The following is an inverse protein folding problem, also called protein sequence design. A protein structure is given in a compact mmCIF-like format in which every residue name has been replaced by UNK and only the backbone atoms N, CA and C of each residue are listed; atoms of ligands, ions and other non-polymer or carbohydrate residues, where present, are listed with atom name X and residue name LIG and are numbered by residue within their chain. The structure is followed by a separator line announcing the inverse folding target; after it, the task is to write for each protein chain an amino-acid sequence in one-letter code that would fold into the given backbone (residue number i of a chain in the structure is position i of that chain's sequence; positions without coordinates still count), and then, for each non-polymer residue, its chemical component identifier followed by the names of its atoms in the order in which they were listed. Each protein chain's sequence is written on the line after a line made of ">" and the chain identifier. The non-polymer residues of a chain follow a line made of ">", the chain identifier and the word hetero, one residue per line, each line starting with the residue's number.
data_IF_116388258779
#
_entry.id   IF_116388258779
#
_cell.length_a   1.000
_cell.length_b   1.000
_cell.length_c   1.000
_cell.angle_alpha   90.00
_cell.angle_beta   90.00
_cell.angle_gamma   90.00
#
_symmetry.space_group_name_H-M   'P 1'
#
loop_
_entity.id
_entity.type
_entity.pdbx_description
1 polymer ?
#
# COMPACT_ATOMS: atom_id res chain seq x y z
N UNK A 1 1.22 -35.63 -27.74
CA UNK A 1 1.78 -35.04 -26.37
C UNK A 1 2.24 -34.18 -25.80
N UNK A 2 1.46 -33.83 -24.96
CA UNK A 2 1.08 -32.35 -24.62
C UNK A 2 2.83 -32.15 -23.73
N UNK A 3 3.44 -30.97 -24.16
CA UNK A 3 4.46 -30.18 -23.39
C UNK A 3 4.26 -29.24 -22.22
N UNK A 4 4.40 -30.38 -21.04
CA UNK A 4 4.15 -29.34 -19.86
C UNK A 4 4.90 -29.20 -19.07
N UNK A 5 5.71 -27.73 -18.90
CA UNK A 5 6.51 -26.70 -18.31
C UNK A 5 6.16 -26.93 -16.65
N UNK A 6 6.89 -27.36 -15.84
CA UNK A 6 6.61 -27.31 -14.73
C UNK A 6 7.63 -26.36 -14.07
N UNK A 7 6.89 -25.18 -13.68
CA UNK A 7 7.58 -24.45 -12.19
C UNK A 7 7.73 -25.34 -11.09
N UNK A 8 9.20 -25.00 -10.51
CA UNK A 8 9.32 -25.68 -9.02
C UNK A 8 9.75 -24.32 -8.25
N UNK A 9 9.44 -24.12 -7.18
CA UNK A 9 9.63 -22.96 -6.16
C UNK A 9 10.09 -23.58 -4.86
N UNK A 10 11.37 -23.64 -4.72
CA UNK A 10 11.61 -23.85 -3.37
C UNK A 10 11.99 -22.68 -2.37
N UNK A 11 11.29 -22.54 -1.90
CA UNK A 11 11.34 -21.92 -0.28
C UNK A 11 12.81 -22.28 0.84
N UNK A 12 13.63 -21.97 0.97
CA UNK A 12 14.53 -22.10 2.35
C UNK A 12 13.62 -22.34 3.51
N UNK A 13 13.97 -23.13 4.21
CA UNK A 13 13.74 -22.85 5.67
C UNK A 13 14.11 -22.14 7.29
N UNK A 14 15.49 -21.94 6.58
CA UNK A 14 16.34 -21.26 7.33
C UNK A 14 16.58 -19.87 6.98
N UNK A 15 16.93 -19.69 6.06
CA UNK A 15 17.23 -18.74 5.05
C UNK A 15 15.93 -17.96 4.48
N UNK A 16 16.14 -16.20 4.21
CA UNK A 16 15.12 -16.06 3.52
C UNK A 16 15.33 -15.75 2.12
N UNK A 17 15.18 -16.89 1.26
CA UNK A 17 15.38 -17.14 0.16
C UNK A 17 14.62 -17.95 -0.93
N UNK A 18 14.28 -17.79 -2.19
CA UNK A 18 13.40 -18.52 -2.42
C UNK A 18 14.19 -18.87 -4.02
N UNK A 19 14.60 -20.04 -4.55
CA UNK A 19 15.19 -20.48 -5.31
C UNK A 19 13.52 -20.97 -6.74
N UNK A 20 13.73 -20.82 -7.62
CA UNK A 20 12.95 -21.29 -8.58
C UNK A 20 13.74 -21.50 -10.01
N UNK A 21 13.29 -23.01 -10.22
CA UNK A 21 13.74 -23.60 -11.37
C UNK A 21 12.20 -24.17 -12.29
N UNK A 22 12.38 -24.52 -13.41
CA UNK A 22 11.93 -24.88 -14.73
C UNK A 22 12.26 -26.13 -14.80
N UNK A 23 11.62 -27.19 -14.29
CA UNK A 23 11.47 -28.58 -15.13
C UNK A 23 10.98 -28.49 -16.60
N UNK A 24 11.92 -29.65 -17.56
CA UNK A 24 11.49 -29.46 -18.83
C UNK A 24 11.48 -30.85 -19.26
N UNK A 25 10.86 -31.49 -20.05
CA UNK A 25 10.40 -32.84 -20.36
C UNK A 25 11.95 -33.77 -20.45
N UNK A 26 13.24 -32.96 -20.98
CA UNK A 26 14.00 -34.30 -20.70
C UNK A 26 14.38 -34.55 -19.04
N UNK A 27 14.19 -34.15 -17.90
CA UNK A 27 14.87 -33.98 -16.75
C UNK A 27 15.37 -33.01 -16.38
N UNK A 28 16.07 -32.38 -17.12
CA UNK A 28 16.58 -30.62 -17.22
C UNK A 28 16.47 -29.64 -16.55
N UNK A 29 16.41 -29.38 -14.87
CA UNK A 29 16.48 -28.18 -14.28
C UNK A 29 17.16 -26.76 -14.98
N UNK A 30 16.82 -26.69 -14.71
CA UNK A 30 17.00 -24.66 -15.35
C UNK A 30 16.81 -23.47 -14.32
N UNK A 31 17.85 -23.56 -13.46
CA UNK A 31 17.33 -22.28 -12.50
C UNK A 31 17.12 -20.94 -13.15
N UNK A 32 15.98 -20.20 -12.81
CA UNK A 32 15.47 -19.08 -13.41
C UNK A 32 15.22 -18.08 -12.65
N UNK A 33 14.76 -17.99 -11.27
CA UNK A 33 14.67 -17.05 -10.86
C UNK A 33 15.12 -16.82 -9.04
N UNK A 34 15.80 -15.97 -8.59
CA UNK A 34 16.54 -16.29 -6.96
C UNK A 34 15.72 -15.51 -6.68
N UNK A 35 15.30 -15.16 -4.79
CA UNK A 35 14.89 -14.17 -4.36
C UNK A 35 15.16 -13.88 -3.21
N UNK A 36 15.91 -12.89 -2.41
CA UNK A 36 16.51 -13.55 -1.15
C UNK A 36 16.25 -12.26 -0.77
N UNK A 37 15.98 -11.80 0.39
CA UNK A 37 15.23 -10.61 1.55
C UNK A 37 17.32 -10.06 1.68
N UNK A 38 17.59 -9.50 1.56
CA UNK A 38 18.80 -8.17 2.09
C UNK A 38 18.44 -7.25 3.18
N UNK A 39 19.61 -6.44 3.23
CA UNK A 39 19.96 -5.12 4.31
C UNK A 39 19.55 -4.46 3.53
N UNK A 40 18.83 -4.32 2.21
CA UNK A 40 18.51 -3.24 1.70
C UNK A 40 17.69 -3.47 0.41
N UNK A 41 16.57 -4.54 1.29
CA UNK A 41 15.43 -4.83 0.54
C UNK A 41 15.47 -6.19 -0.18
N UNK A 42 14.46 -6.31 -1.21
CA UNK A 42 14.38 -7.85 -2.06
C UNK A 42 15.06 -8.05 -3.10
N UNK A 43 16.37 -8.65 -3.31
CA UNK A 43 17.07 -9.08 -4.47
C UNK A 43 16.21 -9.93 -5.29
N UNK A 44 16.24 -9.80 -6.54
CA UNK A 44 15.94 -10.28 -7.02
C UNK A 44 16.58 -10.46 -8.80
N UNK A 45 16.89 -12.12 -8.88
CA UNK A 45 17.98 -12.50 -9.74
C UNK A 45 17.38 -13.27 -10.92
N UNK A 46 17.00 -12.56 -12.04
CA UNK A 46 16.19 -13.04 -12.99
C UNK A 46 17.33 -14.04 -14.33
N UNK A 47 17.33 -15.29 -14.18
CA UNK A 47 18.27 -15.90 -14.95
C UNK A 47 17.79 -16.82 -16.37
N UNK A 48 17.08 -15.69 -16.93
CA UNK A 48 16.59 -16.15 -18.35
C UNK A 48 17.33 -16.31 -19.39
N UNK A 49 17.06 -17.45 -20.62
CA UNK A 49 18.20 -17.71 -21.44
C UNK A 49 18.85 -16.17 -21.59
N UNK A 50 20.34 -16.09 -22.05
CA UNK A 50 21.02 -14.80 -22.25
C UNK A 50 21.27 -13.52 -22.01
N UNK A 51 20.30 -13.20 -21.00
CA UNK A 51 20.32 -11.90 -19.74
C UNK A 51 20.21 -12.49 -18.22
N UNK A 52 21.36 -11.55 -17.86
CA UNK A 52 21.24 -11.62 -16.03
C UNK A 52 21.11 -10.12 -15.85
N UNK A 53 19.42 -10.84 -15.12
CA UNK A 53 18.88 -9.24 -14.74
C UNK A 53 18.67 -9.19 -12.89
N UNK A 54 19.26 -8.43 -12.80
CA UNK A 54 19.49 -8.45 -11.36
C UNK A 54 18.56 -6.55 -10.52
N UNK A 55 17.74 -6.49 -9.96
CA UNK A 55 17.19 -5.66 -9.25
C UNK A 55 16.61 -5.41 -8.03
N UNK A 56 16.28 -4.43 -6.98
CA UNK A 56 16.11 -4.86 -5.88
C UNK A 56 14.67 -3.95 -5.33
N UNK A 57 13.62 -4.47 -5.42
CA UNK A 57 12.57 -4.21 -4.62
C UNK A 57 12.57 -3.42 -3.20
N UNK A 58 11.93 -2.33 -2.89
CA UNK A 58 11.84 -2.44 -1.23
C UNK A 58 10.77 -3.43 -1.01
N UNK A 59 11.50 -3.96 0.47
CA UNK A 59 10.05 -4.49 1.20
C UNK A 59 8.88 -4.26 1.51
N UNK A 60 7.90 -5.06 1.40
CA UNK A 60 6.22 -4.77 2.20
C UNK A 60 6.35 -5.34 3.43
N UNK A 61 5.18 -5.33 4.37
CA UNK A 61 4.53 -6.36 5.33
C UNK A 61 4.16 -7.47 4.79
N UNK A 62 3.44 -7.36 3.68
CA UNK A 62 2.74 -8.27 3.05
C UNK A 62 3.83 -9.39 2.22
N UNK A 63 4.86 -9.79 2.95
CA UNK A 63 6.09 -10.06 1.88
C UNK A 63 5.56 -11.23 1.26
N UNK A 64 5.20 -12.17 1.52
CA UNK A 64 4.52 -13.21 1.08
C UNK A 64 3.62 -13.09 -0.36
N UNK A 65 3.09 -11.74 -0.85
CA UNK A 65 2.32 -11.57 -1.57
C UNK A 65 3.36 -10.92 -2.73
N UNK A 66 4.15 -9.82 -2.17
CA UNK A 66 5.21 -9.44 -3.32
C UNK A 66 5.72 -10.85 -3.68
N UNK A 67 6.67 -11.60 -3.42
CA UNK A 67 7.22 -13.03 -3.74
C UNK A 67 6.19 -13.92 -4.16
N UNK A 68 5.63 -13.87 -4.27
CA UNK A 68 4.13 -14.91 -4.88
C UNK A 68 4.06 -13.86 -5.92
N UNK A 69 3.75 -12.67 -6.32
CA UNK A 69 3.28 -11.91 -7.71
C UNK A 69 4.60 -12.02 -8.21
N UNK A 70 5.81 -11.67 -7.79
CA UNK A 70 7.17 -11.80 -8.52
C UNK A 70 7.16 -13.31 -9.57
N UNK A 71 6.75 -14.32 -8.72
CA UNK A 71 7.07 -15.65 -8.72
C UNK A 71 5.50 -15.83 -10.40
N UNK A 72 4.98 -15.37 -9.76
CA UNK A 72 3.75 -15.87 -10.47
C UNK A 72 3.84 -14.64 -12.03
N UNK A 73 4.77 -13.52 -11.98
CA UNK A 73 5.30 -12.80 -13.80
C UNK A 73 6.07 -13.76 -14.34
N UNK A 74 7.12 -14.24 -13.44
CA UNK A 74 7.71 -14.73 -14.42
C UNK A 74 7.45 -16.42 -14.98
N UNK A 75 6.07 -17.19 -13.79
CA UNK A 75 5.04 -18.08 -14.36
C UNK A 75 5.08 -18.03 -16.02
N UNK A 76 4.19 -16.53 -15.80
CA UNK A 76 3.34 -15.81 -17.01
C UNK A 76 4.34 -16.00 -18.15
N UNK A 77 5.54 -15.35 -17.83
CA UNK A 77 6.43 -15.07 -19.15
C UNK A 77 7.27 -16.23 -20.00
N UNK A 78 7.41 -17.24 -18.87
CA UNK A 78 7.86 -18.72 -19.18
C UNK A 78 6.59 -19.42 -19.76
N UNK A 79 5.50 -18.95 -19.84
CA UNK A 79 4.34 -20.15 -20.13
C UNK A 79 4.29 -21.27 -19.37
N UNK A 80 4.48 -21.02 -18.28
CA UNK A 80 4.51 -22.55 -17.35
C UNK A 80 3.04 -23.20 -17.42
N UNK A 81 2.89 -25.03 -17.46
CA UNK A 81 1.11 -25.02 -17.03
C UNK A 81 1.32 -25.05 -15.57
N UNK A 82 2.16 -25.23 -14.68
CA UNK A 82 1.51 -24.96 -13.08
C UNK A 82 3.01 -25.06 -12.42
N UNK A 83 2.32 -24.58 -11.03
CA UNK A 83 3.51 -24.11 -10.36
C UNK A 83 3.47 -24.94 -9.06
N UNK A 84 4.43 -25.55 -8.76
CA UNK A 84 4.79 -26.40 -7.60
C UNK A 84 5.82 -26.44 -6.63
N UNK A 85 5.49 -26.00 -5.19
CA UNK A 85 5.66 -25.16 -4.42
C UNK A 85 6.25 -26.43 -3.35
N UNK A 86 7.33 -26.02 -3.10
CA UNK A 86 8.36 -26.47 -1.98
C UNK A 86 8.55 -26.17 -0.51
N UNK A 87 9.06 -26.22 0.62
CA UNK A 87 9.43 -25.58 2.05
C UNK A 87 10.46 -26.90 2.65
N UNK A 88 11.77 -26.32 2.82
CA UNK A 88 12.75 -27.53 2.95
C UNK A 88 13.20 -28.50 2.18
N UNK A 89 13.98 -29.46 2.95
CA UNK A 89 13.84 -31.01 2.43
C UNK A 89 12.72 -31.53 2.16
N UNK A 90 12.10 -31.32 0.40
CA UNK A 90 11.47 -32.55 0.53
C UNK A 90 9.66 -32.25 1.05
N UNK A 91 9.22 -31.22 1.27
CA UNK A 91 7.97 -30.68 1.61
C UNK A 91 7.19 -30.23 0.62
N UNK A 92 6.25 -30.80 -0.55
CA UNK A 92 5.38 -30.14 -1.35
C UNK A 92 4.35 -29.24 -0.26
N UNK A 93 3.89 -28.38 -1.18
CA UNK A 93 2.95 -27.47 -0.06
C UNK A 93 1.75 -26.56 -1.31
N UNK A 94 0.76 -26.71 -0.70
CA UNK A 94 -0.34 -26.09 -1.72
C UNK A 94 -0.24 -25.13 -2.16
N UNK A 95 0.54 -23.76 -1.23
CA UNK A 95 0.95 -22.46 -1.49
C UNK A 95 2.28 -22.03 -0.98
N UNK A 96 2.70 -21.30 -1.18
CA UNK A 96 4.32 -20.05 -0.67
C UNK A 96 4.28 -20.68 0.53
N UNK A 97 5.35 -21.28 1.05
CA UNK A 97 5.75 -20.81 2.39
C UNK A 97 7.04 -20.39 2.73
N UNK A 98 6.78 -19.97 3.23
CA UNK A 98 8.23 -18.86 3.77
C UNK A 98 8.90 -18.60 5.02
N UNK A 99 10.46 -18.82 4.97
CA UNK A 99 10.61 -19.19 6.29
C UNK A 99 9.85 -17.73 7.46
N UNK A 100 10.25 -18.12 8.97
CA UNK A 100 10.14 -16.80 9.60
C UNK A 100 10.60 -15.69 9.72
N UNK A 101 11.73 -15.93 8.98
CA UNK A 101 12.78 -14.60 8.61
C UNK A 101 12.48 -13.13 8.11
N UNK A 102 11.26 -13.90 6.80
CA UNK A 102 10.64 -12.93 6.06
C UNK A 102 9.82 -12.35 6.77
N UNK A 103 9.36 -12.54 7.88
CA UNK A 103 7.98 -11.97 8.19
C UNK A 103 9.03 -11.06 9.47
N UNK A 104 10.03 -10.76 9.21
CA UNK A 104 10.62 -9.91 10.59
C UNK A 104 10.53 -8.37 10.01
N UNK A 105 9.09 -7.50 10.91
CA UNK A 105 8.86 -7.07 10.83
C UNK A 105 9.87 -5.28 10.67
N UNK A 106 10.77 -5.62 11.85
CA UNK A 106 11.66 -4.56 12.11
C UNK A 106 12.75 -4.34 11.36
N UNK A 107 13.37 -5.99 10.89
CA UNK A 107 14.71 -6.10 9.05
C UNK A 107 13.65 -5.72 8.21
N UNK A 108 12.06 -5.72 8.16
CA UNK A 108 11.58 -5.79 6.67
C UNK A 108 11.88 -3.69 6.53
N UNK A 109 11.15 -3.11 7.61
CA UNK A 109 11.11 -1.56 7.74
C UNK A 109 12.29 -0.93 7.59
N UNK A 110 13.57 -1.90 8.27
CA UNK A 110 14.95 -0.77 8.53
C UNK A 110 15.13 -1.00 6.89
N UNK A 111 14.91 -2.15 5.81
CA UNK A 111 15.28 -2.24 4.46
C UNK A 111 14.98 -1.49 3.73
N UNK A 112 13.60 -1.68 4.02
CA UNK A 112 12.80 -0.49 2.79
C UNK A 112 13.39 0.82 3.63
N UNK A 113 13.91 1.26 4.59
CA UNK A 113 13.87 2.71 4.89
C UNK A 113 15.60 2.71 4.27
N UNK A 114 16.29 1.62 4.35
CA UNK A 114 17.98 1.63 3.37
C UNK A 114 17.73 1.88 1.82
N UNK A 115 16.83 1.01 1.52
CA UNK A 115 16.61 1.17 0.18
C UNK A 115 15.92 2.47 -0.06
N UNK A 116 14.98 3.24 0.56
CA UNK A 116 14.26 4.73 -0.07
C UNK A 116 15.73 5.42 0.14
N UNK A 117 16.73 5.35 1.10
CA UNK A 117 17.88 6.24 0.81
C UNK A 117 18.83 5.99 0.07
N UNK A 118 19.36 4.92 -0.55
CA UNK A 118 20.04 4.54 -1.82
C UNK A 118 19.22 4.63 -3.24
N UNK A 119 17.99 4.26 -3.19
CA UNK A 119 17.99 4.82 -4.76
C UNK A 119 16.93 6.15 -4.87
N UNK A 120 17.38 7.04 -3.80
CA UNK A 120 17.01 8.73 -4.11
C UNK A 120 18.07 9.28 -4.82
N UNK A 121 18.02 10.05 -6.18
CA UNK A 121 18.71 10.77 -6.78
C UNK A 121 18.37 12.12 -6.61
N UNK A 122 18.77 12.81 -5.03
CA UNK A 122 19.26 13.68 -4.29
C UNK A 122 20.66 14.03 -4.08
N UNK A 123 20.93 15.45 -5.05
CA UNK A 123 22.45 15.66 -4.45
C UNK A 123 22.76 16.38 -3.11
N UNK A 124 23.12 15.85 -2.08
CA UNK A 124 22.95 15.74 -0.49
C UNK A 124 24.34 14.95 -0.33
N UNK A 125 24.93 15.74 1.29
CA UNK A 125 25.65 15.00 2.36
C UNK A 125 25.69 13.51 2.90
N UNK A 126 24.25 13.90 2.85
CA UNK A 126 23.26 12.82 4.09
C UNK A 126 22.10 12.66 3.70
N UNK A 127 21.32 11.56 3.31
CA UNK A 127 19.90 10.87 2.65
C UNK A 127 19.53 10.82 3.90
N UNK A 128 18.36 11.02 4.66
CA UNK A 128 17.22 10.58 5.06
C UNK A 128 16.17 9.77 4.61
N UNK A 129 16.20 8.62 4.44
CA UNK A 129 15.07 7.95 3.57
C UNK A 129 14.17 7.05 5.19
N UNK A 130 13.26 7.67 5.32
CA UNK A 130 12.05 7.70 6.22
C UNK A 130 11.19 6.71 5.41
N UNK A 131 10.84 5.46 6.19
CA UNK A 131 9.55 5.03 5.36
C UNK A 131 8.46 4.75 6.69
N UNK A 132 7.43 5.22 6.16
CA UNK A 132 6.13 4.19 7.25
C UNK A 132 5.87 2.80 6.27
N UNK A 133 6.28 1.69 7.74
CA UNK A 133 6.39 0.75 6.92
C UNK A 133 5.25 -0.02 7.46
N UNK A 134 4.25 0.20 8.42
CA UNK A 134 2.93 0.06 9.25
C UNK A 134 2.17 1.65 9.43
N UNK A 135 1.45 0.42 9.60
CA UNK A 135 0.23 1.74 10.90
C UNK A 135 1.06 2.42 12.31
N UNK A 136 1.73 1.19 12.65
CA UNK A 136 2.36 1.46 14.12
C UNK A 136 3.62 1.17 13.54
N UNK A 137 4.39 1.20 12.27
CA UNK A 137 6.17 0.60 12.27
C UNK A 137 6.44 2.03 11.07
N UNK A 138 7.70 2.88 11.92
CA UNK A 138 8.16 3.67 10.65
C UNK A 138 9.77 3.00 11.47
N UNK A 139 10.65 3.28 10.04
CA UNK A 139 12.04 3.52 10.17
C UNK A 139 12.49 4.16 9.31
N UNK A 140 13.39 5.01 9.93
CA UNK A 140 14.74 5.95 8.92
C UNK A 140 16.20 5.35 8.68
N UNK A 141 16.57 5.18 7.84
CA UNK A 141 18.02 5.28 7.58
C UNK A 141 18.69 6.67 7.05
N UNK A 142 19.68 6.73 7.92
CA UNK A 142 20.46 8.08 7.56
C UNK A 142 22.13 6.95 6.82
N UNK A 143 21.75 7.81 5.71
CA UNK A 143 23.11 7.47 4.40
C UNK A 143 23.81 8.58 3.76
N UNK A 144 25.09 8.11 4.31
CA UNK A 144 26.31 9.32 3.66
C UNK A 144 26.27 8.71 2.21
N UNK A 145 26.02 9.47 1.15
CA UNK A 145 25.88 9.85 0.06
C UNK A 145 27.19 9.29 -0.98
N UNK A 146 28.38 9.73 -0.02
CA UNK A 146 29.79 9.48 -0.72
C UNK A 146 29.99 7.99 -1.22
N UNK A 147 29.83 7.49 0.05
CA UNK A 147 29.80 5.70 0.20
C UNK A 147 28.56 4.86 0.19
N UNK A 148 27.40 5.97 0.10
CA UNK A 148 26.11 5.05 0.56
C UNK A 148 26.30 4.27 2.20
N UNK A 149 27.40 4.56 2.49
CA UNK A 149 27.04 3.69 3.93
C UNK A 149 26.12 4.06 4.99
N UNK A 150 25.40 3.26 5.44
CA UNK A 150 24.48 3.97 6.47
C UNK A 150 25.34 4.18 8.09
N UNK A 151 24.68 5.43 8.46
CA UNK A 151 25.41 6.11 9.61
C UNK A 151 24.60 5.67 10.71
N UNK A 152 23.31 5.55 10.44
CA UNK A 152 22.15 5.20 11.88
C UNK A 152 21.25 4.58 11.17
N UNK A 153 20.51 3.29 11.66
CA UNK A 153 19.00 3.24 11.44
C UNK A 153 17.83 3.50 12.21
N UNK A 154 17.03 4.10 12.41
CA UNK A 154 15.95 4.41 13.46
C UNK A 154 14.72 3.14 12.93
N UNK A 155 13.83 2.32 14.36
CA UNK A 155 12.95 1.66 14.24
C UNK A 155 12.26 2.21 15.48
N UNK A 156 11.11 2.47 15.15
CA UNK A 156 9.88 3.29 16.24
C UNK A 156 8.60 2.28 15.93
N UNK A 157 7.79 1.32 17.02
CA UNK A 157 7.09 0.78 16.85
C UNK A 157 5.90 1.57 18.14
N UNK A 158 5.18 2.26 17.19
CA UNK A 158 3.77 3.01 17.64
C UNK A 158 2.34 2.16 18.48
N UNK A 159 2.57 1.27 18.60
CA UNK A 159 1.42 0.17 18.85
C UNK A 159 1.42 -0.07 20.08
N UNK A 160 2.12 0.90 20.74
CA UNK A 160 2.75 1.15 22.54
C UNK A 160 2.83 2.32 22.85
N UNK A 161 2.52 2.80 24.33
CA UNK A 161 2.90 3.79 24.97
C UNK A 161 3.12 3.67 25.85
N UNK A 162 4.66 4.52 26.01
CA UNK A 162 5.75 5.00 25.79
C UNK A 162 5.75 3.98 24.34
N UNK A 163 6.37 5.21 23.17
CA UNK A 163 6.36 4.16 22.19
C UNK A 163 8.23 3.34 21.93
N UNK A 164 8.13 1.92 21.73
CA UNK A 164 9.74 1.49 21.48
C UNK A 164 10.52 1.67 20.36
N UNK A 165 11.40 3.07 20.85
CA UNK A 165 12.53 2.94 19.70
C UNK A 165 13.59 2.41 19.56
N UNK A 166 13.80 2.01 18.74
CA UNK A 166 15.44 1.00 18.64
C UNK A 166 16.22 2.09 17.61
N UNK A 167 17.75 2.24 18.12
CA UNK A 167 18.38 2.76 17.40
C UNK A 167 19.73 1.74 17.08
N UNK A 168 19.93 1.95 15.58
CA UNK A 168 20.95 0.79 14.95
C UNK A 168 22.35 1.71 14.52
N UNK A 169 23.31 1.32 15.08
CA UNK A 169 24.86 1.89 14.36
C UNK A 169 25.07 1.70 13.00
N UNK A 170 26.30 2.19 12.40
CA UNK A 170 26.88 2.20 11.53
C UNK A 170 27.31 0.26 10.44
N UNK A 171 27.07 -0.47 11.42
CA UNK A 171 27.25 -1.94 11.33
C UNK A 171 25.77 -2.98 11.27
N UNK A 172 24.64 -2.21 11.64
CA UNK A 172 23.50 -2.89 11.94
C UNK A 172 23.25 -3.50 13.68
N UNK A 173 24.05 -2.98 14.02
CA UNK A 173 23.88 -3.54 15.73
C UNK A 173 23.32 -2.47 16.70
N UNK A 174 22.14 -3.00 17.20
CA UNK A 174 21.23 -2.46 18.26
C UNK A 174 22.27 -1.78 19.06
N UNK A 175 22.17 -0.43 19.33
CA UNK A 175 22.79 0.33 19.98
C UNK A 175 22.11 0.81 21.35
N UNK A 176 20.78 1.19 20.84
CA UNK A 176 20.05 1.66 21.92
C UNK A 176 18.46 0.94 21.97
N UNK A 177 17.88 0.51 22.91
CA UNK A 177 16.30 0.23 22.87
C UNK A 177 15.76 1.09 24.22
N UNK A 178 14.71 1.83 23.72
CA UNK A 178 13.91 2.55 24.83
C UNK A 178 12.46 3.27 24.31
N UNK A 179 12.15 3.58 25.51
CA UNK A 179 10.62 3.66 25.66
C UNK A 179 10.24 5.24 25.87
N UNK A 180 9.72 6.02 24.54
CA UNK A 180 10.20 7.53 24.53
C UNK A 180 8.60 7.89 23.73
N UNK A 181 8.16 9.00 24.54
CA UNK A 181 7.41 10.02 23.16
C UNK A 181 7.65 10.25 21.93
N UNK A 182 7.15 9.39 20.90
CA UNK A 182 7.19 9.97 19.75
C UNK A 182 6.50 10.85 18.68
N UNK A 183 6.17 12.10 18.84
CA UNK A 183 4.94 12.87 18.34
C UNK A 183 4.95 12.74 17.07
N UNK A 184 6.39 13.33 16.32
CA UNK A 184 6.66 13.71 14.82
C UNK A 184 7.84 12.67 14.96
N UNK A 185 7.87 11.29 13.89
CA UNK A 185 9.14 10.90 13.72
C UNK A 185 9.67 11.24 12.75
N UNK A 186 9.71 12.04 11.89
CA UNK A 186 10.34 13.29 11.22
C UNK A 186 11.44 14.01 11.68
N UNK A 187 10.58 14.87 12.64
CA UNK A 187 11.19 15.74 13.62
C UNK A 187 12.52 15.10 14.29
N UNK A 188 11.92 13.73 15.80
CA UNK A 188 12.68 12.96 15.98
C UNK A 188 14.10 12.35 15.33
N UNK A 189 13.80 12.56 14.14
CA UNK A 189 14.84 11.80 13.33
C UNK A 189 15.76 12.58 12.65
N UNK A 190 15.45 13.66 12.40
CA UNK A 190 16.52 14.84 12.51
C UNK A 190 16.94 15.39 13.39
N UNK A 191 16.23 15.66 14.64
CA UNK A 191 16.85 15.95 16.01
C UNK A 191 18.21 15.03 16.62
N UNK A 192 18.21 13.64 15.88
CA UNK A 192 19.06 13.02 16.09
C UNK A 192 20.52 13.16 15.38
N UNK A 193 20.57 13.71 14.21
CA UNK A 193 20.99 14.27 13.38
C UNK A 193 22.04 15.79 13.67
N UNK A 194 23.31 16.09 13.98
CA UNK A 194 23.90 17.85 14.10
C UNK A 194 23.98 18.12 12.74
N UNK A 195 23.79 17.47 11.37
CA UNK A 195 24.05 17.89 10.00
C UNK A 195 22.81 18.82 9.49
N UNK A 196 23.67 19.84 8.83
CA UNK A 196 22.79 21.44 8.97
C UNK A 196 22.65 20.76 7.01
N UNK A 197 22.98 20.14 6.40
CA UNK A 197 23.27 19.61 4.99
C UNK A 197 22.46 17.78 4.91
N UNK A 198 21.30 17.75 5.26
CA UNK A 198 20.68 16.99 5.24
C UNK A 198 19.31 16.86 4.34
N UNK A 199 18.95 15.87 3.58
CA UNK A 199 17.76 15.57 2.75
C UNK A 199 16.65 13.99 3.21
N UNK A 200 15.59 14.66 3.24
CA UNK A 200 14.81 13.47 3.27
C UNK A 200 13.95 13.03 2.03
N UNK A 201 14.20 12.13 1.79
CA UNK A 201 13.22 10.82 1.32
C UNK A 201 12.27 10.10 2.18
N UNK A 202 11.14 10.57 1.61
CA UNK A 202 10.11 9.82 2.49
C UNK A 202 9.69 9.02 1.82
N UNK A 203 9.73 7.73 1.62
CA UNK A 203 8.02 6.98 0.85
C UNK A 203 7.19 6.53 1.88
N UNK A 204 5.74 6.39 1.86
CA UNK A 204 5.01 5.38 2.21
C UNK A 204 4.93 3.83 1.30
N UNK A 205 5.12 2.99 2.23
CA UNK A 205 4.68 1.36 2.16
C UNK A 205 3.53 1.61 2.87
N UNK A 206 2.51 1.91 2.18
CA UNK A 206 1.21 2.03 2.62
C UNK A 206 0.82 0.37 1.90
N UNK A 207 0.15 -0.57 2.43
CA UNK A 207 -0.31 -1.92 2.45
C UNK A 207 -0.69 -2.07 1.05
N UNK A 208 -0.49 -2.98 0.50
CA UNK A 208 -0.63 -3.20 -1.06
C UNK A 208 -1.11 -2.32 -2.08
N UNK A 209 -0.37 -2.07 -3.12
CA UNK A 209 -0.84 -1.57 -4.39
C UNK A 209 -2.18 -2.46 -4.60
N UNK A 210 -3.26 -1.61 -4.78
CA UNK A 210 -4.40 -2.22 -4.93
C UNK A 210 -4.54 -3.33 -6.08
N UNK A 211 -4.62 -4.67 -5.89
CA UNK A 211 -4.80 -5.60 -7.02
C UNK A 211 -6.32 -5.85 -7.43
N UNK A 212 -6.26 -6.27 -8.53
CA UNK A 212 -7.39 -6.47 -9.63
C UNK A 212 -7.88 -7.77 -9.30
N UNK A 213 -9.38 -8.24 -9.10
CA UNK A 213 -9.95 -9.20 -9.11
C UNK A 213 -10.00 -9.47 -10.91
N UNK A 214 -9.26 -10.48 -11.40
CA UNK A 214 -9.40 -10.81 -13.11
C UNK A 214 -10.42 -11.57 -13.25
N UNK A 215 -11.74 -10.88 -14.16
CA UNK A 215 -12.73 -11.58 -14.41
C UNK A 215 -12.50 -11.66 -16.08
N UNK A 216 -12.69 -13.62 -16.10
CA UNK A 216 -12.82 -13.80 -17.51
C UNK A 216 -14.39 -14.42 -17.66
N UNK A 217 -14.59 -13.63 -19.22
CA UNK A 217 -16.08 -13.92 -20.06
C UNK A 217 -15.97 -14.91 -20.86
N UNK A 218 -17.10 -15.54 -20.82
CA UNK A 218 -17.21 -16.58 -22.31
C UNK A 218 -16.45 -16.23 -23.47
N UNK A 219 -16.73 -15.24 -23.57
CA UNK A 219 -16.47 -14.50 -25.11
C UNK A 219 -14.90 -14.59 -25.59
N UNK A 220 -14.34 -15.26 -24.12
CA UNK A 220 -12.71 -14.65 -24.24
C UNK A 220 -11.94 -13.42 -23.63
N UNK A 221 -13.60 -12.18 -23.59
CA UNK A 221 -12.28 -10.93 -22.88
C UNK A 221 -12.00 -11.21 -21.06
N UNK A 222 -11.16 -10.62 -20.99
CA UNK A 222 -10.57 -10.54 -19.64
C UNK A 222 -10.96 -8.66 -18.99
N UNK A 223 -11.49 -8.69 -17.77
CA UNK A 223 -11.43 -7.38 -17.61
C UNK A 223 -10.75 -7.50 -15.82
N UNK A 224 -9.64 -6.46 -15.58
CA UNK A 224 -9.25 -6.46 -14.32
C UNK A 224 -10.18 -5.24 -13.19
N UNK A 225 -10.88 -5.74 -12.43
CA UNK A 225 -11.99 -5.42 -11.41
C UNK A 225 -11.65 -4.96 -10.41
N UNK A 226 -11.39 -3.99 -9.76
CA UNK A 226 -11.20 -3.47 -8.11
C UNK A 226 -12.03 -2.15 -7.35
N UNK A 227 -12.05 -1.97 -6.33
CA UNK A 227 -12.78 -1.10 -5.69
C UNK A 227 -11.38 -0.22 -4.68
N UNK A 228 -11.00 1.16 -4.57
CA UNK A 228 -10.60 1.50 -3.99
C UNK A 228 -11.20 2.91 -3.15
N UNK A 229 -11.26 2.50 -1.43
CA UNK A 229 -11.95 3.55 -0.99
C UNK A 229 -11.11 4.61 -0.77
N UNK A 230 -11.40 6.08 -0.80
CA UNK A 230 -11.11 7.12 -0.25
C UNK A 230 -12.18 7.99 0.36
N UNK A 231 -11.84 9.03 1.62
CA UNK A 231 -12.45 9.15 2.52
C UNK A 231 -12.23 11.38 2.51
N UNK A 232 -13.32 11.76 2.48
CA UNK A 232 -13.36 13.38 2.36
C UNK A 232 -13.46 13.86 3.72
N UNK A 233 -12.75 14.51 4.71
CA UNK A 233 -12.83 14.62 6.13
C UNK A 233 -13.24 15.71 6.36
N UNK A 234 -14.32 15.93 7.39
CA UNK A 234 -14.70 17.29 7.86
C UNK A 234 -14.64 17.42 9.45
N UNK A 235 -15.46 18.36 9.86
CA UNK A 235 -15.24 18.90 10.93
C UNK A 235 -16.56 19.72 11.11
N UNK A 236 -18.21 18.92 11.95
CA UNK A 236 -19.30 19.16 12.26
C UNK A 236 -18.99 20.47 13.67
N UNK A 237 -18.71 21.25 13.95
CA UNK A 237 -18.47 22.01 15.73
C UNK A 237 -20.14 22.34 15.79
N UNK A 238 -21.13 22.06 15.39
CA UNK A 238 -22.31 22.53 15.92
C UNK A 238 -23.49 21.21 16.06
N UNK A 239 -22.95 20.00 15.70
CA UNK A 239 -24.01 19.26 15.77
C UNK A 239 -24.89 19.19 14.93
N UNK A 240 -24.95 19.61 13.58
CA UNK A 240 -25.62 19.99 13.06
C UNK A 240 -26.56 18.99 12.16
N UNK A 241 -27.75 19.16 12.02
CA UNK A 241 -29.09 18.15 11.87
C UNK A 241 -28.42 17.31 10.28
N UNK A 242 -27.85 16.61 9.96
CA UNK A 242 -27.66 15.21 9.12
C UNK A 242 -27.13 15.85 7.94
N UNK A 243 -25.86 16.46 7.57
CA UNK A 243 -25.03 17.20 6.88
C UNK A 243 -25.20 15.95 5.19
N UNK A 244 -25.54 16.64 4.47
CA UNK A 244 -25.52 16.07 2.99
C UNK A 244 -25.03 16.79 1.78
N UNK A 245 -24.66 15.57 1.13
CA UNK A 245 -23.70 16.02 -0.32
C UNK A 245 -25.07 16.53 -0.66
N UNK A 246 -24.53 17.98 -1.34
CA UNK A 246 -25.83 18.51 -2.18
C UNK A 246 -25.88 17.91 -3.70
N UNK A 247 -24.84 17.71 -3.99
CA UNK A 247 -24.60 17.27 -5.73
C UNK A 247 -23.76 16.32 -5.46
N UNK A 248 -24.20 14.90 -5.64
CA UNK A 248 -22.71 14.20 -5.55
C UNK A 248 -22.47 14.21 -7.28
N UNK A 249 -23.24 14.14 -8.18
CA UNK A 249 -23.33 13.84 -9.44
C UNK A 249 -21.97 14.88 -10.24
N UNK A 250 -22.08 16.14 -9.36
CA UNK A 250 -21.56 17.12 -9.55
C UNK A 250 -19.67 16.81 -8.72
N UNK A 251 -19.72 16.50 -7.72
CA UNK A 251 -18.57 16.22 -7.13
C UNK A 251 -17.94 14.89 -7.68
N UNK A 252 -18.94 13.72 -7.69
CA UNK A 252 -17.82 12.45 -8.40
C UNK A 252 -17.33 12.93 -10.15
N UNK A 253 -17.88 14.00 -10.65
CA UNK A 253 -17.43 14.59 -11.94
C UNK A 253 -16.24 14.91 -11.81
N UNK A 254 -15.94 15.91 -10.75
CA UNK A 254 -14.83 16.74 -10.69
C UNK A 254 -13.76 16.46 -9.70
N UNK A 255 -13.75 15.04 -8.65
CA UNK A 255 -13.22 14.19 -8.28
C UNK A 255 -12.70 13.57 -9.27
N UNK A 256 -13.09 12.63 -10.36
CA UNK A 256 -12.52 11.75 -11.55
C UNK A 256 -11.69 12.77 -12.36
N UNK A 257 -11.87 14.10 -12.94
CA UNK A 257 -11.36 14.99 -13.68
C UNK A 257 -10.22 15.66 -12.52
N UNK A 258 -10.04 15.48 -11.81
CA UNK A 258 -8.78 16.30 -10.80
C UNK A 258 -7.87 15.07 -10.82
N UNK A 259 -8.33 13.94 -10.44
CA UNK A 259 -7.23 12.68 -10.52
C UNK A 259 -7.34 12.26 -11.74
N UNK A 260 -7.38 12.80 -12.97
CA UNK A 260 -7.37 12.24 -13.96
C UNK A 260 -7.88 11.00 -15.09
N UNK A 261 -9.07 10.58 -14.23
CA UNK A 261 -9.49 9.45 -14.53
C UNK A 261 -10.61 9.35 -15.84
N UNK A 262 -10.69 8.28 -16.66
CA UNK A 262 -11.17 7.89 -17.60
C UNK A 262 -13.04 7.36 -16.55
N UNK A 263 -13.69 8.15 -17.60
CA UNK A 263 -15.16 7.64 -16.87
C UNK A 263 -15.40 6.55 -17.60
N UNK A 264 -15.93 5.01 -16.54
CA UNK A 264 -16.51 3.71 -16.85
C UNK A 264 -17.50 3.84 -17.97
N UNK A 265 -17.16 3.51 -19.37
CA UNK A 265 -17.66 3.56 -20.67
C UNK A 265 -17.52 2.15 -21.28
N UNK A 266 -18.68 1.34 -21.81
CA UNK A 266 -18.18 0.40 -22.91
C UNK A 266 -17.55 -0.80 -22.49
N UNK A 267 -16.04 -1.04 -21.45
CA UNK A 267 -14.86 -1.55 -20.83
C UNK A 267 -14.14 -1.23 -20.30
N UNK A 268 -13.64 -0.47 -20.04
CA UNK A 268 -12.59 0.41 -19.09
C UNK A 268 -13.29 1.45 -18.00
N UNK A 269 -12.51 1.85 -17.01
CA UNK A 269 -12.26 3.29 -16.53
C UNK A 269 -12.60 2.88 -15.20
N UNK A 270 -13.30 3.92 -14.81
CA UNK A 270 -13.73 4.36 -13.15
C UNK A 270 -14.84 4.72 -12.79
N UNK A 271 -15.91 4.62 -12.26
CA UNK A 271 -16.74 4.90 -11.84
C UNK A 271 -17.03 5.43 -10.11
N UNK A 272 -17.11 6.61 -9.86
CA UNK A 272 -17.01 7.66 -8.25
C UNK A 272 -18.06 7.13 -7.88
N UNK A 273 -18.23 6.37 -6.81
CA UNK A 273 -19.35 6.28 -5.79
C UNK A 273 -19.46 7.25 -4.39
N UNK A 274 -20.50 8.21 -4.29
CA UNK A 274 -20.34 8.95 -3.08
C UNK A 274 -20.91 8.38 -1.86
N UNK A 275 -20.46 8.38 -0.69
CA UNK A 275 -21.67 8.51 0.49
C UNK A 275 -22.21 9.67 0.94
N UNK A 276 -23.07 9.22 2.14
CA UNK A 276 -23.40 10.31 2.64
C UNK A 276 -21.86 10.87 3.54
N UNK A 277 -22.35 12.19 4.31
CA UNK A 277 -21.43 12.55 5.50
C UNK A 277 -21.99 11.89 6.62
N UNK A 278 -21.08 11.22 7.74
CA UNK A 278 -21.18 10.18 8.34
C UNK A 278 -20.39 10.62 9.55
N UNK A 279 -20.61 10.22 11.17
CA UNK A 279 -19.61 9.76 11.58
C UNK A 279 -18.88 8.66 11.53
N UNK A 280 -17.70 8.47 12.26
CA UNK A 280 -16.89 6.87 12.74
C UNK A 280 -17.50 5.89 12.93
N UNK A 281 -18.59 6.02 13.86
CA UNK A 281 -19.30 4.12 14.42
C UNK A 281 -20.34 4.14 13.00
N UNK A 282 -20.85 4.81 12.09
CA UNK A 282 -21.52 4.66 11.14
C UNK A 282 -20.65 4.43 9.71
N UNK A 283 -19.25 5.26 9.98
CA UNK A 283 -18.57 4.17 8.38
C UNK A 283 -18.98 2.63 7.86
N UNK A 284 -18.79 1.77 8.72
CA UNK A 284 -19.16 0.48 8.38
C UNK A 284 -20.41 0.21 7.52
N UNK A 285 -21.42 0.99 8.28
CA UNK A 285 -22.97 0.75 7.91
C UNK A 285 -22.98 1.82 6.64
N UNK A 286 -22.02 2.35 6.34
CA UNK A 286 -22.04 3.51 4.71
C UNK A 286 -21.72 3.09 3.82
N UNK A 287 -20.81 2.72 3.88
CA UNK A 287 -19.46 1.55 3.46
C UNK A 287 -20.26 0.44 2.81
N UNK A 288 -20.74 0.35 3.38
CA UNK A 288 -21.78 -1.39 3.20
C UNK A 288 -22.55 -0.57 1.66
N UNK A 289 -23.71 -0.04 2.39
CA UNK A 289 -24.10 1.19 0.85
C UNK A 289 -23.41 1.44 -0.01
N UNK A 290 -22.69 1.51 0.06
CA UNK A 290 -22.16 1.81 -1.27
C UNK A 290 -20.88 0.24 -2.10
N UNK A 291 -20.56 -0.65 -0.99
CA UNK A 291 -20.21 -2.06 -1.34
C UNK A 291 -21.63 -2.13 -2.78
N UNK A 292 -22.60 -2.41 -1.44
CA UNK A 292 -24.30 -2.93 -2.86
C UNK A 292 -24.36 -2.19 -3.94
N UNK A 293 -23.50 -0.66 -3.74
CA UNK A 293 -23.83 0.31 -5.16
C UNK A 293 -23.20 -0.47 -6.25
N UNK A 294 -21.82 -0.89 -5.89
CA UNK A 294 -20.82 -1.49 -6.62
C UNK A 294 -21.28 -2.91 -7.36
N UNK A 295 -21.58 -3.31 -6.36
CA UNK A 295 -22.21 -4.61 -6.98
C UNK A 295 -23.35 -4.55 -8.34
N UNK A 296 -24.26 -3.68 -7.81
CA UNK A 296 -25.21 -3.79 -8.79
C UNK A 296 -25.16 -3.03 -10.09
N UNK A 297 -23.98 -2.03 -9.75
CA UNK A 297 -23.25 -1.58 -11.08
C UNK A 297 -22.65 -2.36 -11.89
N UNK A 298 -21.73 -3.47 -11.67
CA UNK A 298 -21.36 -4.70 -11.85
C UNK A 298 -22.15 -5.20 -12.58
N UNK A 299 -22.97 -5.96 -11.74
CA UNK A 299 -24.46 -6.73 -12.53
C UNK A 299 -24.90 -6.02 -13.70
N UNK A 300 -24.58 -4.54 -13.79
CA UNK A 300 -25.51 -3.95 -14.79
C UNK A 300 -24.58 -4.25 -16.03
N UNK A 301 -23.05 -4.42 -16.15
CA UNK A 301 -22.32 -4.66 -16.77
C UNK A 301 -21.79 -6.34 -17.09
N UNK A 302 -22.42 -6.77 -16.78
CA UNK A 302 -22.64 -8.38 -16.77
C UNK A 302 -21.14 -8.97 -16.30
N UNK A 303 -20.52 -8.26 -15.15
CA UNK A 303 -19.48 -8.68 -14.56
C UNK A 303 -20.04 -9.38 -13.63
N UNK A 304 -19.86 -10.60 -13.75
CA UNK A 304 -20.30 -11.13 -12.42
C UNK A 304 -18.81 -11.88 -11.31
N UNK A 305 -18.49 -10.76 -10.66
CA UNK A 305 -17.16 -10.77 -9.72
C UNK A 305 -18.06 -11.66 -8.38
N UNK A 306 -17.85 -12.64 -7.85
CA UNK A 306 -17.91 -12.98 -6.54
C UNK A 306 -17.37 -12.33 -5.78
N UNK A 307 -16.18 -12.22 -5.65
CA UNK A 307 -14.88 -11.91 -4.52
C UNK A 307 -14.21 -10.67 -5.45
N UNK A 308 -14.87 -9.77 -5.08
CA UNK A 308 -13.90 -8.30 -5.02
C UNK A 308 -13.19 -7.62 -4.12
N UNK A 309 -12.26 -7.19 -5.04
CA UNK A 309 -11.08 -6.70 -3.51
C UNK A 309 -11.59 -5.61 -3.58
N UNK A 310 -11.55 -5.07 -2.08
CA UNK A 310 -11.98 -3.93 -1.76
C UNK A 310 -10.90 -2.77 -0.98
N UNK A 311 -10.59 -1.84 -1.58
CA UNK A 311 -8.92 -1.67 -0.43
C UNK A 311 -9.07 0.04 0.33
N UNK A 312 -8.87 0.04 0.93
CA UNK A 312 -8.91 1.27 2.18
C UNK A 312 -10.44 1.48 2.45
N UNK A 313 -10.70 -0.03 3.10
CA UNK A 313 -11.85 0.07 3.30
C UNK A 313 -11.75 -1.13 4.78
N UNK A 314 -10.75 -1.02 5.22
CA UNK A 314 -10.25 -1.98 6.10
C UNK A 314 -11.24 -1.89 7.99
N UNK A 315 -12.18 -2.42 8.39
CA UNK A 315 -12.96 -2.44 9.00
C UNK A 315 -12.17 -3.15 10.13
N UNK A 316 -11.00 -3.32 10.00
CA UNK A 316 -10.16 -3.94 11.68
C UNK A 316 -9.88 -2.94 12.49
N UNK A 317 -9.50 -1.46 11.51
CA UNK A 317 -8.60 -0.17 11.71
C UNK A 317 -9.92 0.38 12.54
N UNK A 318 -11.06 0.44 12.42
CA UNK A 318 -12.09 0.82 13.02
C UNK A 318 -12.47 0.18 14.52
N UNK A 319 -11.85 -0.84 14.81
CA UNK A 319 -12.35 -1.56 15.91
C UNK A 319 -11.64 -0.83 17.51
N UNK A 320 -10.55 -0.17 17.09
CA UNK A 320 -9.52 0.35 17.86
C UNK A 320 -10.40 1.70 18.57
N UNK A 321 -11.03 2.03 18.12
CA UNK A 321 -11.52 3.72 18.23
C UNK A 321 -12.65 3.17 19.01
N UNK A 322 -12.51 3.41 20.53
CA UNK A 322 -13.31 3.20 21.51
C UNK A 322 -14.43 3.96 21.64
N UNK A 323 -14.11 5.34 21.14
CA UNK A 323 -15.33 6.15 21.68
C UNK A 323 -15.06 7.44 20.21
N UNK A 324 -16.59 6.84 19.61
CA UNK A 324 -16.68 7.87 18.40
C UNK A 324 -17.30 9.18 18.49
N UNK A 325 -16.47 10.09 18.54
CA UNK A 325 -16.89 11.51 18.63
C UNK A 325 -17.68 12.24 17.47
N UNK A 326 -18.97 12.69 17.95
CA UNK A 326 -19.78 13.37 17.07
C UNK A 326 -19.20 14.42 15.72
N UNK A 327 -18.19 15.07 16.61
CA UNK A 327 -17.54 16.67 15.72
C UNK A 327 -16.49 16.09 14.37
N UNK A 328 -16.07 14.68 13.96
CA UNK A 328 -15.37 14.42 12.98
C UNK A 328 -16.65 13.65 12.02
N UNK A 329 -16.20 14.45 10.60
CA UNK A 329 -17.21 13.97 9.28
C UNK A 329 -16.15 13.01 8.79
N UNK A 330 -17.44 11.95 7.58
CA UNK A 330 -16.52 11.39 6.65
C UNK A 330 -17.18 11.04 5.57
N UNK A 331 -16.78 11.72 4.77
CA UNK A 331 -17.53 10.87 3.23
C UNK A 331 -16.64 10.21 3.15
N UNK A 332 -17.17 8.71 2.69
CA UNK A 332 -16.88 7.85 2.38
C UNK A 332 -16.36 7.63 0.23
N UNK A 333 -15.87 7.67 -0.20
CA UNK A 333 -16.12 7.75 -1.87
C UNK A 333 -15.31 6.34 -2.25
N UNK A 334 -16.03 5.35 -2.93
CA UNK A 334 -15.81 4.28 -3.64
C UNK A 334 -15.05 4.32 -5.10
N UNK A 335 -14.25 4.70 -5.75
CA UNK A 335 -13.70 4.22 -6.98
C UNK A 335 -13.74 2.75 -7.13
N UNK A 336 -14.75 2.85 -8.16
CA UNK A 336 -14.69 1.53 -8.54
C UNK A 336 -13.78 1.27 -9.87
N UNK A 337 -13.13 0.69 -9.63
CA UNK A 337 -11.60 0.78 -11.43
C UNK A 337 -12.01 -0.90 -12.03
N UNK A 338 -12.49 -0.46 -13.25
CA UNK A 338 -12.38 -1.75 -14.73
C UNK A 338 -11.51 -1.09 -15.36
N UNK A 339 -10.25 -2.17 -15.67
CA UNK A 339 -9.25 -1.97 -16.71
C UNK A 339 -9.75 -3.26 -17.87
N UNK A 340 -9.35 -3.15 -19.08
CA UNK A 340 -9.30 -4.02 -20.18
C UNK A 340 -8.12 -4.96 -20.35
N UNK A 341 -7.13 -4.20 -19.26
CA UNK A 341 -5.86 -4.86 -19.33
C UNK A 341 -5.27 -4.51 -17.23
N UNK A 342 -4.24 -5.56 -16.68
CA UNK A 342 -3.66 -5.08 -15.74
C UNK A 342 -3.05 -3.96 -15.65
N UNK A 343 -2.58 -3.53 -16.21
CA UNK A 343 -1.34 -2.77 -16.44
C UNK A 343 -2.92 -1.02 -16.50
N UNK A 344 -3.48 -1.16 -17.44
CA UNK A 344 -4.55 -0.12 -17.31
C UNK A 344 -5.27 -0.28 -15.86
N UNK A 345 -6.00 -1.03 -15.54
CA UNK A 345 -6.15 -1.07 -13.90
C UNK A 345 -5.27 -0.08 -13.09
N UNK A 346 -3.47 -0.54 -13.37
CA UNK A 346 -2.94 -0.45 -12.44
C UNK A 346 -2.39 1.68 -12.43
N UNK A 347 -2.76 2.10 -13.95
CA UNK A 347 -2.20 3.30 -14.08
C UNK A 347 -3.60 4.33 -13.11
N UNK A 348 -4.92 3.46 -12.84
CA UNK A 348 -6.21 4.31 -12.67
C UNK A 348 -5.72 4.21 -10.79
N UNK A 349 -5.62 2.94 -10.34
CA UNK A 349 -5.49 2.99 -9.34
C UNK A 349 -4.44 3.56 -8.21
N UNK A 350 -3.10 3.72 -9.19
CA UNK A 350 -2.04 4.45 -8.94
C UNK A 350 -2.37 6.05 -8.97
N UNK A 351 -3.58 6.77 -9.77
CA UNK A 351 -3.58 7.91 -9.98
C UNK A 351 -4.85 8.24 -8.84
N UNK A 352 -5.61 7.24 -8.46
CA UNK A 352 -6.41 7.16 -7.31
C UNK A 352 -5.46 7.13 -5.65
N UNK A 353 -4.49 6.38 -5.81
CA UNK A 353 -3.66 6.25 -4.38
C UNK A 353 -2.89 7.42 -4.45
N UNK A 354 -1.94 7.99 -5.61
CA UNK A 354 -1.74 9.41 -5.41
C UNK A 354 -2.18 10.80 -5.33
N UNK A 355 -3.77 11.01 -5.06
CA UNK A 355 -4.53 11.78 -5.07
C UNK A 355 -4.83 12.91 -6.34
N UNK A 356 -5.05 14.00 -5.81
CA UNK A 356 -5.24 14.75 -7.59
C UNK A 356 -4.22 15.40 -7.18
N UNK A 357 -3.48 16.28 -8.47
CA UNK A 357 -2.80 17.36 -8.59
C UNK A 357 -2.67 18.56 -7.43
N UNK A 358 -1.54 19.44 -7.04
CA UNK A 358 -1.60 20.67 -6.42
C UNK A 358 -2.90 21.36 -7.00
N UNK A 359 -3.35 21.71 -8.13
CA UNK A 359 -4.02 22.89 -9.59
C UNK A 359 -5.01 22.13 -8.39
N UNK A 360 -5.17 20.82 -9.01
CA UNK A 360 -6.49 19.89 -8.55
C UNK A 360 -6.83 19.76 -7.42
N UNK A 361 -6.46 19.88 -6.19
CA UNK A 361 -6.58 19.75 -5.23
C UNK A 361 -7.55 21.54 -4.65
N UNK A 362 -7.07 22.45 -5.22
CA UNK A 362 -7.39 23.93 -4.79
C UNK A 362 -8.56 23.79 -5.39
N UNK A 363 -8.72 23.40 -6.79
CA UNK A 363 -10.40 22.88 -7.59
C UNK A 363 -11.38 22.23 -6.73
N UNK A 364 -10.68 20.71 -6.10
CA UNK A 364 -11.52 19.99 -5.21
C UNK A 364 -11.63 20.46 -3.85
N UNK A 365 -10.85 21.26 -3.02
CA UNK A 365 -10.92 22.17 -2.16
C UNK A 365 -12.30 22.81 -2.26
N UNK A 366 -12.61 23.89 -3.00
CA UNK A 366 -13.85 24.83 -3.73
C UNK A 366 -14.84 24.08 -3.85
N UNK A 367 -14.61 22.79 -4.54
CA UNK A 367 -15.63 22.56 -4.99
C UNK A 367 -17.00 21.62 -3.62
N UNK A 368 -15.55 21.54 -2.87
CA UNK A 368 -16.13 20.63 -1.47
C UNK A 368 -16.92 21.46 -0.85
N UNK A 369 -16.50 22.55 -0.65
CA UNK A 369 -17.07 23.74 0.13
C UNK A 369 -18.14 24.39 -0.30
N UNK A 370 -18.21 24.02 -1.54
CA UNK A 370 -19.60 24.40 -2.46
C UNK A 370 -20.35 23.44 -2.58
N UNK A 371 -20.31 22.36 -2.45
CA UNK A 371 -21.20 21.36 -2.19
C UNK A 371 -21.67 20.25 -0.56
N UNK A 372 -20.36 20.15 0.11
CA UNK A 372 -20.51 19.85 0.99
C UNK A 372 -21.08 20.96 2.55
N UNK A 373 -19.64 21.89 2.45
CA UNK A 373 -19.89 23.08 3.17
C UNK A 373 -18.58 23.69 3.54
N UNK A 374 -17.97 24.63 4.39
CA UNK A 374 -17.11 24.98 4.74
C UNK A 374 -15.85 24.22 5.56
N UNK A 375 -16.94 23.16 6.31
CA UNK A 375 -16.41 22.60 7.68
C UNK A 375 -15.90 21.22 6.64
N UNK A 376 -15.54 20.86 5.61
CA UNK A 376 -14.90 19.66 4.71
C UNK A 376 -13.08 20.26 3.85
N UNK A 377 -12.64 19.39 4.18
CA UNK A 377 -11.45 19.47 3.30
C UNK A 377 -10.89 18.61 2.38
N UNK A 378 -11.03 19.91 1.20
CA UNK A 378 -10.55 18.95 -0.84
C UNK A 378 -10.22 18.17 -0.22
N UNK A 379 -9.76 16.81 0.49
CA UNK A 379 -8.22 15.65 0.47
C UNK A 379 -9.41 14.29 0.76
N UNK A 380 -8.69 13.35 -0.45
CA UNK A 380 -8.95 12.46 -0.55
C UNK A 380 -7.78 11.58 -0.06
N UNK A 381 -8.35 11.61 1.55
CA UNK A 381 -7.64 10.94 2.51
C UNK A 381 -7.59 9.19 2.52
N UNK A 382 -6.47 7.96 2.31
CA UNK A 382 -6.80 7.08 3.28
C UNK A 382 -7.97 7.10 4.48
N UNK A 383 -7.96 5.48 4.93
CA UNK A 383 -8.93 5.57 6.25
C UNK A 383 -7.91 5.87 7.24
N UNK A 384 -6.83 5.43 7.34
CA UNK A 384 -5.68 5.66 8.05
C UNK A 384 -5.56 7.24 8.37
N UNK A 385 -5.25 8.16 7.60
CA UNK A 385 -4.85 9.25 7.37
C UNK A 385 -5.83 10.09 8.49
N UNK A 386 -7.18 9.62 7.57
CA UNK A 386 -8.61 10.04 8.42
C UNK A 386 -8.68 9.39 9.82
N UNK A 387 -7.79 8.43 10.10
CA UNK A 387 -7.72 8.20 11.79
C UNK A 387 -6.38 9.07 12.44
N UNK A 388 -5.51 8.98 11.86
CA UNK A 388 -4.54 10.24 12.55
C UNK A 388 -5.30 11.25 12.76
N UNK A 389 -5.86 12.57 11.76
CA UNK A 389 -6.33 13.42 12.29
C UNK A 389 -7.39 13.77 13.44
N UNK A 390 -8.00 12.29 13.33
CA UNK A 390 -9.00 12.14 14.48
C UNK A 390 -8.27 12.24 15.65
N UNK A 391 -7.09 11.43 15.85
CA UNK A 391 -6.50 11.28 16.80
C UNK A 391 -5.57 12.45 17.43
N UNK A 392 -5.22 13.34 16.41
CA UNK A 392 -4.39 14.55 16.59
C UNK A 392 -5.40 15.56 17.35
N UNK A 393 -6.86 15.90 16.89
CA UNK A 393 -7.87 16.59 17.45
C UNK A 393 -8.20 16.18 18.40
N UNK A 394 -8.46 15.21 18.70
CA UNK A 394 -9.05 14.83 19.95
C UNK A 394 -8.23 14.87 21.47
N UNK A 395 -6.98 14.96 20.94
CA UNK A 395 -5.56 14.79 21.67
C UNK A 395 -5.36 16.59 22.26
N UNK A 396 -5.98 17.20 21.13
CA UNK A 396 -5.80 18.80 21.15
C UNK A 396 -7.16 19.13 22.07
N UNK A 397 -8.46 18.85 22.13
CA UNK A 397 -9.50 19.05 22.41
C UNK A 397 -9.25 18.66 23.87
N UNK A 398 -8.95 17.72 24.09
CA UNK A 398 -9.08 16.96 25.51
C UNK A 398 -7.79 17.62 26.33
N UNK A 399 -6.76 18.44 25.96
CA UNK A 399 -6.05 19.49 26.44
C UNK A 399 -6.64 20.50 27.25
N UNK A 400 -7.32 20.89 26.44
CA UNK A 400 -8.28 22.44 26.47
C UNK A 400 -9.22 22.05 27.86
N UNK A 401 -9.62 21.09 27.95
CA UNK A 401 -10.49 20.70 29.45
C UNK A 401 -9.85 20.37 30.77
#
# INVERSE_FOLDING_TARGET
>A
MIRVKILQVFSDENEPKVLCSVVEKEGQTKDILQIELRDNGLHIYKRNMDDEDHYILPPVPEIDSLVKEIIEEVADELSVEAIVYKYGQDNETEDLVLAGTWHDLEKLALAASKHAAVSADVESKVIIGIVKFSNFIQAATLLRKEDSFPIMQVFVDFSTDPHTVKLYNEMGQLIENRRENVNDFEEYVKGLTNEEDSVIVYRESIGRSPSPTEVKYSNGETKYVGVIFKYIIGFNPEDSSDPKVKNKRRLSTIIRGTTYLDRLSEGSGVEVMIGNPITLDQLVKETLKIKRRIQRTLSKLGIQATDINYFGADESILKEIKDSNPWMLLVPIGFLVVGSTKKEFDEFASRIVMGPTPDGMEILDEEIKSNLSNMFVGYLASLEEALILYNDIDEEVSKDE
#
